data_IF_657702769699
#
_entry.id   IF_657702769699
#
_cell.length_a   1.000
_cell.length_b   1.000
_cell.length_c   1.000
_cell.angle_alpha   90.00
_cell.angle_beta   90.00
_cell.angle_gamma   90.00
#
_symmetry.space_group_name_H-M   'P 1'
#
loop_
_entity.id
_entity.type
_entity.pdbx_description
1 polymer ?
#
# COMPACT_ATOMS: atom_id res chain seq x y z
N UNK A 1 -14.02 13.18 -4.99
CA UNK A 1 -15.39 13.05 -4.15
C UNK A 1 -15.29 12.25 -3.38
N UNK A 2 -16.35 12.99 -2.62
CA UNK A 2 -16.93 12.25 -1.20
C UNK A 2 -16.56 11.08 -0.16
N UNK A 3 -15.66 11.15 0.48
CA UNK A 3 -15.24 10.25 1.28
C UNK A 3 -16.12 9.50 2.29
N UNK A 4 -17.52 10.30 1.97
CA UNK A 4 -18.10 10.11 2.98
C UNK A 4 -19.49 10.10 2.73
N UNK A 5 -19.88 8.92 2.17
CA UNK A 5 -21.38 7.92 1.60
C UNK A 5 -21.14 6.48 1.99
N UNK A 6 -20.18 6.23 2.69
CA UNK A 6 -19.66 5.02 2.81
C UNK A 6 -19.62 4.49 4.23
N UNK A 7 -21.02 3.68 4.44
CA UNK A 7 -20.71 3.38 6.28
C UNK A 7 -19.75 2.71 6.36
N UNK A 8 -18.92 2.28 7.15
CA UNK A 8 -18.36 1.82 8.08
C UNK A 8 -18.18 0.45 8.00
N UNK A 9 -16.92 -0.58 7.61
CA UNK A 9 -16.70 -1.67 8.64
C UNK A 9 -17.20 -2.16 9.47
N UNK A 10 -18.54 -2.64 9.31
CA UNK A 10 -19.35 -3.24 10.47
C UNK A 10 -18.89 -5.32 10.82
N UNK A 11 -19.48 -5.27 12.47
CA UNK A 11 -19.22 -6.70 12.64
C UNK A 11 -20.86 -6.84 13.07
N UNK A 12 -21.42 -8.02 13.37
CA UNK A 12 -22.72 -7.94 13.91
C UNK A 12 -22.74 -7.67 15.50
N UNK A 13 -21.90 -7.53 16.54
CA UNK A 13 -21.26 -7.11 17.35
C UNK A 13 -21.46 -5.54 17.42
N UNK A 14 -20.82 -5.20 16.53
CA UNK A 14 -20.75 -3.24 16.37
C UNK A 14 -22.36 -2.83 15.91
N UNK A 15 -23.03 -3.65 15.33
CA UNK A 15 -24.35 -3.61 14.97
C UNK A 15 -25.18 -3.37 16.33
N UNK A 16 -25.30 -4.27 17.37
CA UNK A 16 -26.14 -4.99 18.29
C UNK A 16 -25.45 -3.58 19.54
N UNK A 17 -24.37 -3.40 19.46
CA UNK A 17 -23.95 -2.16 20.08
C UNK A 17 -24.18 -0.33 19.67
N UNK A 18 -24.18 -0.67 18.66
CA UNK A 18 -24.90 0.87 17.72
C UNK A 18 -26.09 1.38 18.00
N UNK A 19 -26.77 0.02 17.61
CA UNK A 19 -28.73 -0.14 17.67
C UNK A 19 -28.73 -0.07 19.23
N UNK A 20 -28.20 -0.26 20.42
CA UNK A 20 -28.56 -0.32 21.63
C UNK A 20 -29.24 0.70 22.33
N UNK A 21 -30.65 0.76 23.09
CA UNK A 21 -31.88 1.83 23.00
C UNK A 21 -31.99 2.66 22.23
N UNK A 22 -31.90 2.33 20.74
CA UNK A 22 -32.82 2.69 19.86
C UNK A 22 -33.60 1.55 19.02
N UNK A 23 -34.81 1.77 18.34
CA UNK A 23 -35.50 0.53 17.46
C UNK A 23 -34.12 0.52 16.41
N UNK A 24 -34.26 -0.35 15.64
CA UNK A 24 -33.43 -0.99 15.04
C UNK A 24 -34.51 -1.02 13.43
N UNK A 25 -34.33 -0.57 12.49
CA UNK A 25 -34.92 -0.98 11.81
C UNK A 25 -33.96 -1.24 10.19
N UNK A 26 -34.75 -2.12 9.24
CA UNK A 26 -33.82 -3.11 8.19
C UNK A 26 -34.33 -2.31 6.69
N UNK A 27 -33.12 -1.58 6.42
CA UNK A 27 -33.52 -0.71 4.79
C UNK A 27 -33.07 -1.92 3.64
N UNK A 28 -34.09 -2.59 3.08
CA UNK A 28 -34.08 -3.44 1.95
C UNK A 28 -34.73 -4.78 2.45
N UNK A 29 -35.96 -5.09 2.14
CA UNK A 29 -36.29 -6.93 2.37
C UNK A 29 -35.53 -8.12 1.76
N UNK A 30 -35.86 -8.81 2.16
CA UNK A 30 -35.53 -9.99 1.23
C UNK A 30 -34.38 -10.91 1.95
N UNK A 31 -33.31 -11.66 1.36
CA UNK A 31 -32.29 -12.92 2.04
C UNK A 31 -31.69 -12.01 3.10
N UNK A 32 -31.03 -11.24 2.47
CA UNK A 32 -30.30 -10.57 3.46
C UNK A 32 -30.50 -10.00 5.06
N UNK A 33 -31.57 -9.22 5.10
CA UNK A 33 -31.99 -9.12 5.67
C UNK A 33 -32.93 -10.14 6.98
N UNK A 34 -33.19 -11.49 6.09
CA UNK A 34 -33.31 -12.34 6.78
C UNK A 34 -31.98 -13.06 7.88
N UNK A 35 -31.27 -13.27 6.95
CA UNK A 35 -29.83 -13.55 7.71
C UNK A 35 -29.26 -11.84 8.80
N UNK A 36 -29.74 -11.20 8.35
CA UNK A 36 -29.32 -10.23 9.34
C UNK A 36 -30.09 -10.43 10.86
N UNK A 37 -31.94 -10.39 10.29
CA UNK A 37 -32.17 -11.03 11.64
C UNK A 37 -32.02 -12.04 12.18
N UNK A 38 -31.11 -12.81 11.94
CA UNK A 38 -30.47 -13.90 12.87
C UNK A 38 -29.65 -13.58 13.94
N UNK A 39 -28.99 -12.70 13.31
CA UNK A 39 -27.50 -12.00 14.07
C UNK A 39 -27.83 -11.26 14.96
N UNK A 40 -28.88 -10.26 15.24
CA UNK A 40 -29.48 -8.66 15.21
C UNK A 40 -30.24 -8.88 16.26
N UNK A 41 -30.50 -8.30 17.32
CA UNK A 41 -31.87 -8.37 18.14
C UNK A 41 -32.16 -7.21 18.34
N UNK A 42 -34.18 -6.91 18.63
CA UNK A 42 -34.70 -5.18 18.65
C UNK A 42 -34.49 -4.83 17.22
N UNK A 43 -35.00 -5.52 16.50
CA UNK A 43 -35.39 -5.19 14.83
C UNK A 43 -36.89 -4.74 15.21
N UNK A 44 -37.51 -3.60 15.07
CA UNK A 44 -38.60 -2.81 15.19
C UNK A 44 -39.39 -2.66 13.17
N UNK A 45 -38.54 -2.78 12.94
CA UNK A 45 -39.31 -2.41 11.18
C UNK A 45 -37.95 -3.07 10.38
N UNK A 46 -39.07 -2.97 9.16
CA UNK A 46 -38.37 -3.50 7.62
C UNK A 46 -39.02 -2.40 6.48
N UNK A 47 -38.07 -1.66 6.17
CA UNK A 47 -38.43 -0.59 5.00
C UNK A 47 -37.78 -0.66 3.55
N UNK A 48 -38.94 -0.86 2.47
CA UNK A 48 -38.17 -1.21 0.93
C UNK A 48 -38.46 -0.20 0.36
N UNK A 49 -37.16 0.20 -0.94
CA UNK A 49 -37.63 0.72 -1.85
C UNK A 49 -38.37 0.18 -3.19
N UNK A 50 -38.68 -0.66 -3.18
CA UNK A 50 -39.77 -1.69 -4.13
C UNK A 50 -41.08 -1.02 -3.58
N UNK A 51 -41.97 -0.35 -4.28
CA UNK A 51 -43.34 -0.25 -3.77
C UNK A 51 -44.24 -1.63 -4.19
N UNK A 52 -43.63 -2.67 -4.80
CA UNK A 52 -44.56 -4.04 -4.41
C UNK A 52 -44.52 -4.89 -3.34
N UNK A 53 -43.54 -3.96 -2.28
CA UNK A 53 -43.13 -5.24 -1.39
C UNK A 53 -43.60 -3.99 -0.05
N UNK A 54 -44.53 -2.70 -0.15
CA UNK A 54 -45.08 -2.05 1.04
C UNK A 54 -46.27 -3.00 1.18
N UNK A 55 -46.51 -2.97 2.69
CA UNK A 55 -47.46 -3.83 3.47
C UNK A 55 -47.15 -5.50 3.35
N UNK A 56 -46.76 -6.14 2.53
CA UNK A 56 -45.87 -7.07 2.70
C UNK A 56 -45.55 -7.38 4.18
N UNK A 57 -45.44 -8.90 4.88
CA UNK A 57 -44.74 -9.10 5.60
C UNK A 57 -43.65 -9.96 5.62
N UNK A 58 -42.41 -9.77 6.27
CA UNK A 58 -41.07 -10.56 6.59
C UNK A 58 -40.84 -10.93 8.08
N UNK A 59 -40.40 -11.83 8.32
CA UNK A 59 -40.65 -12.37 10.01
C UNK A 59 -41.56 -11.93 10.82
N UNK A 60 -42.72 -11.66 10.42
CA UNK A 60 -43.53 -11.19 11.45
C UNK A 60 -43.60 -9.39 11.53
N UNK A 61 -42.94 -9.17 10.55
CA UNK A 61 -42.55 -7.19 10.10
C UNK A 61 -43.17 -6.74 9.02
N UNK A 62 -44.33 -5.90 9.15
CA UNK A 62 -44.82 -5.13 7.87
C UNK A 62 -43.92 -4.25 7.39
N UNK A 63 -43.54 -4.50 6.32
CA UNK A 63 -42.43 -3.60 4.91
C UNK A 63 -43.18 -2.10 4.83
N UNK A 64 -42.66 -1.32 5.55
CA UNK A 64 -42.95 0.01 5.44
C UNK A 64 -42.36 0.66 4.09
N UNK A 65 -42.18 2.03 3.38
CA UNK A 65 -41.98 3.10 2.53
C UNK A 65 -41.06 3.53 3.59
N UNK A 66 -39.67 3.79 2.74
CA UNK A 66 -38.54 4.24 3.52
C UNK A 66 -39.06 6.00 3.84
N UNK A 67 -40.09 6.64 3.32
CA UNK A 67 -40.30 7.69 4.11
C UNK A 67 -40.80 8.12 5.02
N UNK A 68 -41.16 6.73 5.71
CA UNK A 68 -41.35 6.36 6.98
C UNK A 68 -39.98 6.48 8.21
N UNK A 69 -39.16 6.98 7.70
CA UNK A 69 -37.97 7.26 8.51
C UNK A 69 -37.51 9.19 8.50
N UNK A 70 -37.82 9.59 7.88
CA UNK A 70 -37.54 10.75 7.62
C UNK A 70 -38.51 11.77 9.38
N UNK A 71 -37.74 11.90 9.63
CA UNK A 71 -38.28 13.01 10.93
C UNK A 71 -38.91 12.00 11.97
N UNK A 72 -38.57 10.66 11.67
CA UNK A 72 -39.00 9.46 13.13
C UNK A 72 -38.49 9.98 14.15
N UNK A 73 -39.12 9.54 15.44
CA UNK A 73 -38.91 9.98 16.75
C UNK A 73 -39.45 8.93 17.83
N UNK A 74 -38.86 8.00 18.24
CA UNK A 74 -37.35 8.44 18.21
C UNK A 74 -36.69 8.19 17.10
N UNK A 75 -35.68 8.72 17.23
CA UNK A 75 -34.41 8.29 16.02
C UNK A 75 -33.95 6.65 15.80
N UNK A 76 -34.33 5.96 14.31
CA UNK A 76 -34.03 4.81 14.30
C UNK A 76 -32.60 4.76 14.20
N UNK A 77 -31.85 2.93 14.59
CA UNK A 77 -30.63 2.50 13.91
C UNK A 77 -30.92 1.98 12.74
N UNK A 78 -30.56 2.58 11.42
CA UNK A 78 -30.79 1.88 10.19
C UNK A 78 -29.52 0.54 9.74
N UNK A 79 -30.17 -0.58 9.75
CA UNK A 79 -29.15 -1.35 8.69
C UNK A 79 -29.35 -1.94 7.79
N UNK A 80 -28.81 -1.55 6.79
CA UNK A 80 -28.55 -1.73 5.31
C UNK A 80 -28.30 -3.17 4.58
N UNK A 81 -29.90 -2.97 4.19
CA UNK A 81 -29.62 -5.02 3.43
C UNK A 81 -30.29 -5.66 2.41
N UNK A 82 -29.46 -4.40 1.64
CA UNK A 82 -29.64 -4.27 0.25
C UNK A 82 -28.68 -4.35 -0.59
N UNK A 83 -28.17 -5.15 -1.61
CA UNK A 83 -27.20 -4.62 -2.37
C UNK A 83 -26.46 -2.94 -3.15
N UNK A 84 -28.04 -2.55 -2.98
CA UNK A 84 -28.13 -0.94 -3.71
C UNK A 84 -27.77 -0.05 -2.45
N UNK A 85 -26.32 -0.60 -1.38
CA UNK A 85 -26.56 0.16 -0.64
C UNK A 85 -25.86 1.01 -0.40
N UNK A 86 -25.32 1.67 -1.31
CA UNK A 86 -24.63 3.34 -2.06
C UNK A 86 -25.89 3.92 -1.90
N UNK A 87 -26.55 3.91 -3.26
CA UNK A 87 -28.13 5.05 -3.25
C UNK A 87 -28.94 4.58 -1.96
N UNK A 88 -29.17 3.77 -1.16
CA UNK A 88 -29.52 3.68 0.00
C UNK A 88 -28.60 4.59 0.85
N UNK A 89 -27.52 4.76 1.39
CA UNK A 89 -26.95 5.51 1.74
C UNK A 89 -27.17 6.92 1.94
N UNK A 90 -27.28 6.81 0.47
CA UNK A 90 -27.33 8.26 -0.05
C UNK A 90 -28.71 8.83 0.44
N UNK A 91 -29.73 8.05 0.25
CA UNK A 91 -31.62 8.36 0.59
C UNK A 91 -31.39 8.44 2.25
N UNK A 92 -30.63 8.30 2.72
CA UNK A 92 -30.55 7.66 4.67
C UNK A 92 -29.86 9.33 4.76
N UNK A 93 -28.93 9.55 4.23
CA UNK A 93 -28.74 10.86 4.20
C UNK A 93 -29.41 12.13 4.25
N UNK A 94 -29.66 11.72 2.97
CA UNK A 94 -30.98 13.24 2.53
C UNK A 94 -32.00 12.85 4.06
N UNK A 95 -32.59 11.87 4.85
CA UNK A 95 -33.36 12.22 5.52
C UNK A 95 -32.96 12.91 6.93
N UNK A 96 -31.41 12.83 6.82
CA UNK A 96 -30.65 13.79 8.09
C UNK A 96 -29.91 12.37 8.68
N UNK A 97 -29.79 11.17 8.63
CA UNK A 97 -29.53 10.26 9.18
C UNK A 97 -27.88 10.34 8.77
N UNK A 98 -27.17 10.87 9.82
CA UNK A 98 -25.32 10.34 9.49
C UNK A 98 -25.06 8.92 9.50
N UNK A 99 -24.00 8.49 8.35
CA UNK A 99 -23.63 7.01 8.12
C UNK A 99 -22.16 6.97 9.14
N UNK A 100 -22.43 5.82 9.77
CA UNK A 100 -21.85 5.25 10.91
C UNK A 100 -22.56 5.36 12.11
N UNK A 101 -22.87 6.61 12.45
CA UNK A 101 -23.68 7.00 13.89
C UNK A 101 -25.34 6.25 13.97
N UNK A 102 -26.08 6.54 12.72
CA UNK A 102 -27.96 6.45 12.01
C UNK A 102 -27.86 5.04 11.84
N UNK A 103 -26.66 4.94 10.91
CA UNK A 103 -27.01 3.53 9.71
C UNK A 103 -25.27 3.40 9.30
N UNK A 104 -25.85 1.89 9.15
CA UNK A 104 -25.01 1.01 8.90
C UNK A 104 -24.84 0.06 7.72
N UNK A 105 -23.76 -0.30 7.01
CA UNK A 105 -24.61 -1.91 6.29
C UNK A 105 -24.06 -2.59 6.90
N UNK A 106 -25.34 -3.92 6.45
CA UNK A 106 -25.62 -5.37 7.30
C UNK A 106 -23.99 -5.60 7.22
N UNK A 107 -23.39 -6.36 8.21
CA UNK A 107 -22.32 -7.50 7.71
C UNK A 107 -22.55 -8.78 6.99
N UNK A 108 -23.81 -8.70 6.85
CA UNK A 108 -24.14 -9.86 5.35
C UNK A 108 -23.09 -9.62 4.21
N UNK A 109 -23.14 -8.42 3.98
CA UNK A 109 -22.97 -7.22 2.59
C UNK A 109 -21.38 -7.01 2.90
N UNK A 110 -20.68 -7.60 3.65
CA UNK A 110 -19.26 -6.53 3.81
C UNK A 110 -18.45 -7.48 2.92
N UNK A 111 -18.64 -8.51 2.30
CA UNK A 111 -17.95 -9.15 0.97
C UNK A 111 -18.48 -8.60 -0.41
N UNK A 112 -19.08 -7.97 -0.84
CA UNK A 112 -19.66 -6.86 -1.89
C UNK A 112 -19.06 -5.38 -1.24
N UNK A 113 -19.38 -5.04 -0.28
CA UNK A 113 -18.68 -4.26 -0.06
C UNK A 113 -17.07 -3.93 -0.64
N UNK A 114 -16.16 -4.83 -0.40
CA UNK A 114 -14.81 -4.91 -0.28
C UNK A 114 -14.71 -4.74 -1.65
N UNK A 115 -15.58 -5.76 -2.47
CA UNK A 115 -15.56 -5.99 -3.86
C UNK A 115 -16.01 -4.25 -4.51
N UNK A 116 -16.94 -3.45 -4.01
CA UNK A 116 -17.55 -2.51 -4.74
C UNK A 116 -16.55 -1.11 -4.75
N UNK A 117 -15.36 -1.40 -3.61
CA UNK A 117 -14.66 -0.25 -3.03
C UNK A 117 -13.47 -0.44 -3.80
N UNK A 118 -12.80 -1.48 -3.70
CA UNK A 118 -11.40 -2.20 -4.85
C UNK A 118 -11.86 -1.69 -6.32
N UNK A 119 -13.53 -2.03 -7.29
CA UNK A 119 -13.65 -2.00 -8.02
C UNK A 119 -13.84 -0.62 -8.44
N UNK A 120 -14.28 0.49 -7.59
CA UNK A 120 -14.15 1.91 -7.52
C UNK A 120 -12.77 2.55 -7.07
N UNK A 121 -11.68 2.37 -7.39
CA UNK A 121 -10.45 2.95 -6.80
C UNK A 121 -10.31 3.97 -7.82
N UNK A 122 -9.94 5.07 -7.16
CA UNK A 122 -9.24 5.85 -7.57
C UNK A 122 -8.09 6.59 -7.21
N UNK A 123 -7.19 6.45 -8.03
CA UNK A 123 -5.72 6.95 -7.55
C UNK A 123 -4.49 7.17 -8.28
N UNK A 124 -3.32 7.64 -8.15
CA UNK A 124 -2.33 8.54 -9.13
C UNK A 124 -0.96 7.59 -8.21
N UNK A 125 -0.92 6.75 -9.22
CA UNK A 125 0.59 6.13 -8.49
C UNK A 125 1.64 6.13 -9.39
N UNK A 126 3.09 7.09 -8.55
CA UNK A 126 3.77 6.80 -8.91
C UNK A 126 4.96 5.63 -9.25
N UNK A 127 5.61 4.96 -9.67
CA UNK A 127 6.28 4.28 -9.71
C UNK A 127 7.79 4.08 -10.83
N UNK A 128 9.35 3.50 -10.51
CA UNK A 128 10.36 3.76 -10.94
C UNK A 128 10.39 1.65 -11.61
N UNK A 129 11.01 2.50 -12.77
CA UNK A 129 11.71 1.43 -13.46
C UNK A 129 13.34 1.06 -13.96
N UNK A 130 14.12 0.42 -13.18
CA UNK A 130 15.25 0.26 -13.73
C UNK A 130 16.16 -0.18 -14.78
N UNK A 131 15.30 -0.19 -15.66
CA UNK A 131 15.36 -1.32 -16.87
C UNK A 131 16.49 0.10 -17.91
N UNK A 132 17.48 -0.33 -19.07
CA UNK A 132 17.74 0.58 -19.82
C UNK A 132 16.93 1.53 -20.52
N UNK A 133 17.30 2.58 -20.30
CA UNK A 133 16.26 4.20 -20.71
C UNK A 133 15.92 3.88 -22.26
N UNK A 134 14.22 3.80 -22.94
CA UNK A 134 14.41 3.59 -24.58
C UNK A 134 13.28 4.51 -24.82
N UNK A 135 13.66 5.15 -25.66
CA UNK A 135 12.26 6.14 -26.10
C UNK A 135 11.23 5.96 -27.02
N UNK A 136 10.49 5.45 -25.62
CA UNK A 136 9.24 4.75 -26.02
C UNK A 136 8.62 5.43 -24.79
N UNK A 137 7.12 6.10 -25.32
CA UNK A 137 6.46 6.33 -23.94
C UNK A 137 6.15 5.30 -23.17
N UNK A 138 5.90 3.87 -23.49
CA UNK A 138 5.21 2.87 -23.10
C UNK A 138 6.32 1.38 -22.55
N UNK A 139 7.79 1.85 -22.57
CA UNK A 139 8.69 0.61 -22.28
C UNK A 139 9.83 1.26 -21.87
N UNK A 140 10.80 0.56 -21.23
CA UNK A 140 11.93 0.64 -20.57
C UNK A 140 12.01 1.74 -19.39
N UNK A 141 13.63 1.96 -19.57
CA UNK A 141 13.80 2.83 -17.79
C UNK A 141 13.10 3.92 -17.63
N UNK A 142 12.25 4.06 -16.36
CA UNK A 142 11.69 5.23 -15.98
C UNK A 142 10.81 5.74 -15.06
N UNK A 143 10.54 6.82 -14.54
CA UNK A 143 9.77 7.00 -13.64
C UNK A 143 8.57 7.33 -14.53
N UNK A 144 7.50 7.01 -13.58
CA UNK A 144 5.98 6.16 -14.26
C UNK A 144 4.74 6.92 -13.82
N UNK A 145 3.85 6.96 -14.39
CA UNK A 145 2.34 7.29 -14.16
C UNK A 145 1.50 6.20 -14.18
N UNK A 146 0.81 5.78 -13.33
CA UNK A 146 -0.10 4.85 -13.21
C UNK A 146 -1.47 5.28 -12.49
N UNK A 147 -2.42 5.73 -13.51
CA UNK A 147 -3.43 6.46 -13.41
C UNK A 147 -5.12 5.31 -13.03
N UNK A 148 -5.61 5.17 -11.72
CA UNK A 148 -6.39 3.87 -11.42
C UNK A 148 -8.34 4.94 -11.58
N UNK A 149 -8.71 4.87 -12.12
CA UNK A 149 -10.21 5.07 -12.11
C UNK A 149 -11.69 4.24 -12.59
N UNK A 150 -12.06 3.68 -11.22
CA UNK A 150 -12.43 2.89 -11.21
C UNK A 150 -11.93 1.21 -11.90
N UNK A 151 -12.45 0.92 -12.88
CA UNK A 151 -12.41 -0.05 -13.96
C UNK A 151 -11.76 -0.04 -14.66
N UNK A 152 -11.10 1.42 -14.97
CA UNK A 152 -10.31 1.59 -16.24
C UNK A 152 -9.07 2.04 -15.72
N UNK A 153 -7.64 1.72 -16.09
CA UNK A 153 -6.30 2.35 -15.62
C UNK A 153 -5.61 2.63 -17.08
N UNK A 154 -4.94 3.51 -16.49
CA UNK A 154 -3.64 3.83 -18.18
C UNK A 154 -2.55 4.39 -17.42
N UNK A 155 -1.11 3.81 -18.09
CA UNK A 155 -0.10 4.33 -17.32
C UNK A 155 0.89 5.18 -18.68
N UNK A 156 1.36 5.64 -17.74
CA UNK A 156 2.85 6.84 -19.14
C UNK A 156 4.11 7.12 -18.27
N UNK A 157 4.91 7.13 -18.85
CA UNK A 157 6.68 7.13 -18.58
C UNK A 157 6.52 8.93 -18.33
N UNK A 158 6.20 9.25 -17.22
CA UNK A 158 7.04 10.51 -17.08
C UNK A 158 8.50 11.54 -17.13
N UNK A 159 9.16 10.64 -17.27
CA UNK A 159 10.73 10.56 -17.20
C UNK A 159 11.61 9.43 -17.74
N UNK A 160 12.01 9.43 -18.87
CA UNK A 160 13.03 8.70 -19.30
C UNK A 160 14.45 8.45 -18.34
N UNK A 161 14.46 7.21 -18.05
CA UNK A 161 15.88 7.35 -16.86
C UNK A 161 16.34 5.91 -16.80
N UNK A 162 16.76 5.61 -15.67
CA UNK A 162 17.05 4.47 -15.37
C UNK A 162 16.92 4.88 -13.63
N UNK A 163 15.40 4.68 -12.97
CA UNK A 163 15.35 4.88 -11.92
C UNK A 163 14.96 3.95 -10.97
N UNK A 164 15.40 3.94 -9.53
CA UNK A 164 15.29 3.05 -8.55
C UNK A 164 14.33 3.78 -7.34
N UNK A 165 15.16 4.43 -6.46
CA UNK A 165 14.22 4.76 -5.20
C UNK A 165 13.24 5.41 -5.74
N UNK A 166 12.51 5.72 -5.19
CA UNK A 166 11.19 6.33 -4.82
C UNK A 166 10.51 6.75 -3.69
N UNK A 167 10.40 8.38 -3.13
CA UNK A 167 9.41 8.03 -1.69
C UNK A 167 9.03 10.01 -1.66
N UNK A 168 7.88 10.07 -1.26
CA UNK A 168 7.26 11.32 -1.05
C UNK A 168 8.29 12.02 -0.10
N UNK A 169 8.47 13.37 -0.57
CA UNK A 169 9.37 14.39 0.71
C UNK A 169 8.41 15.64 0.95
N UNK A 170 7.80 15.79 1.94
CA UNK A 170 6.74 16.89 1.67
C UNK A 170 5.57 17.55 0.67
N UNK A 171 5.50 18.18 0.21
CA UNK A 171 4.48 18.08 -1.11
C UNK A 171 5.51 17.82 -2.57
N UNK A 172 6.03 17.12 -2.28
CA UNK A 172 7.49 16.82 -3.79
C UNK A 172 7.86 15.29 -3.72
N UNK A 173 8.37 14.91 -4.49
CA UNK A 173 9.15 13.65 -4.33
C UNK A 173 10.05 13.45 -4.53
N UNK A 174 11.34 12.48 -4.15
CA UNK A 174 13.10 12.06 -4.24
C UNK A 174 12.89 11.24 -4.91
N UNK A 175 13.76 11.15 -6.22
CA UNK A 175 14.10 9.66 -6.82
C UNK A 175 15.23 9.62 -7.31
N UNK A 176 15.75 8.46 -7.57
CA UNK A 176 17.28 8.63 -7.46
C UNK A 176 17.25 7.84 -9.01
N UNK A 177 17.72 8.77 -9.84
CA UNK A 177 17.78 8.39 -11.61
C UNK A 177 19.87 8.20 -11.79
N UNK A 178 20.52 7.21 -12.27
CA UNK A 178 21.34 6.81 -12.26
C UNK A 178 22.54 8.24 -13.11
N UNK A 179 21.33 8.53 -13.99
CA UNK A 179 22.30 9.73 -14.80
C UNK A 179 22.68 10.99 -13.92
N UNK A 180 21.10 11.48 -13.44
CA UNK A 180 20.91 12.71 -12.73
C UNK A 180 21.60 12.54 -11.24
N UNK A 181 21.61 11.40 -10.93
CA UNK A 181 21.68 11.38 -9.45
C UNK A 181 20.19 11.42 -8.77
N UNK A 182 20.46 12.15 -7.37
CA UNK A 182 19.00 12.34 -6.70
C UNK A 182 18.39 13.59 -6.94
N UNK A 183 16.88 13.18 -7.35
CA UNK A 183 16.41 13.98 -8.45
C UNK A 183 14.96 14.60 -7.31
N UNK A 184 14.74 15.94 -7.11
CA UNK A 184 13.45 16.52 -6.33
C UNK A 184 12.88 16.88 -7.06
N UNK A 185 11.14 16.51 -7.50
CA UNK A 185 10.44 17.14 -8.61
C UNK A 185 8.85 17.57 -7.76
N UNK A 186 7.99 18.31 -8.27
CA UNK A 186 6.68 18.55 -8.11
C UNK A 186 5.64 17.51 -8.31
N UNK A 187 4.29 17.81 -7.86
CA UNK A 187 3.16 16.70 -8.34
C UNK A 187 2.70 16.80 -9.46
N UNK A 188 3.29 17.94 -10.02
CA UNK A 188 3.53 18.58 -12.18
C UNK A 188 4.38 17.90 -12.77
N UNK A 189 4.72 17.24 -12.09
CA UNK A 189 6.54 16.67 -12.44
C UNK A 189 7.62 17.79 -12.78
N UNK A 190 7.68 19.04 -12.73
CA UNK A 190 8.55 19.64 -12.33
C UNK A 190 9.96 19.35 -11.70
N UNK A 191 10.74 19.37 -12.40
CA UNK A 191 11.97 18.94 -11.42
C UNK A 191 12.81 20.27 -10.96
N UNK A 192 12.84 20.44 -9.80
CA UNK A 192 12.74 21.40 -8.55
C UNK A 192 14.14 21.42 -8.44
N UNK A 193 15.41 20.59 -8.43
CA UNK A 193 16.46 20.19 -7.79
C UNK A 193 16.70 18.65 -8.26
N UNK A 194 18.23 18.96 -8.80
CA UNK A 194 19.51 17.39 -8.48
C UNK A 194 20.76 17.44 -8.25
N UNK A 195 21.10 16.21 -7.67
CA UNK A 195 22.78 16.51 -7.36
C UNK A 195 23.37 15.18 -8.13
N UNK A 196 24.50 15.52 -8.21
CA UNK A 196 24.62 13.70 -9.14
C UNK A 196 25.56 13.47 -7.96
N UNK A 197 24.85 11.73 -7.87
CA UNK A 197 25.32 10.82 -6.98
C UNK A 197 27.24 10.44 -7.63
N UNK A 198 27.76 9.25 -6.81
CA UNK A 198 29.19 8.88 -7.26
C UNK A 198 28.59 7.83 -8.73
N UNK A 199 29.70 8.05 -9.36
CA UNK A 199 29.42 7.23 -10.28
C UNK A 199 29.82 5.48 -10.13
N UNK A 200 28.95 4.51 -10.59
CA UNK A 200 28.97 3.17 -10.12
C UNK A 200 28.58 2.67 -8.58
N UNK A 201 28.07 3.75 -8.12
CA UNK A 201 27.44 3.55 -6.74
C UNK A 201 26.40 2.65 -6.91
N UNK A 202 25.72 2.72 -7.76
CA UNK A 202 23.75 2.11 -8.20
C UNK A 202 23.80 2.04 -6.75
N UNK A 203 22.75 3.62 -6.72
CA UNK A 203 21.93 3.95 -5.76
C UNK A 203 20.79 3.17 -5.96
N UNK A 204 20.07 2.80 -4.74
CA UNK A 204 18.94 1.40 -4.73
C UNK A 204 17.60 2.42 -3.90
N UNK A 205 18.41 2.79 -2.65
CA UNK A 205 17.05 3.53 -1.81
C UNK A 205 17.64 4.87 -1.13
N UNK A 206 16.83 5.67 -1.01
CA UNK A 206 16.42 6.69 -0.44
C UNK A 206 15.67 7.28 0.39
N UNK A 207 16.31 7.75 1.96
CA UNK A 207 15.36 8.33 2.67
C UNK A 207 15.98 9.36 3.01
N UNK A 208 14.81 10.60 3.86
CA UNK A 208 15.25 11.95 4.07
C UNK A 208 15.08 11.97 5.75
N UNK A 209 15.74 12.55 6.07
CA UNK A 209 15.45 12.65 7.68
C UNK A 209 15.72 14.43 7.81
N UNK A 210 14.34 14.65 8.12
CA UNK A 210 13.83 16.23 8.84
C UNK A 210 14.48 16.45 9.61
N UNK A 211 14.76 15.73 10.88
CA UNK A 211 15.65 16.39 11.97
C UNK A 211 16.61 16.59 11.61
N UNK A 212 17.45 16.06 10.91
CA UNK A 212 18.89 16.30 10.02
C UNK A 212 19.45 17.07 9.43
N UNK A 213 18.34 17.42 8.28
CA UNK A 213 18.26 17.79 7.11
C UNK A 213 19.15 17.02 6.32
N UNK A 214 19.25 15.76 6.74
CA UNK A 214 20.20 15.09 4.94
C UNK A 214 19.40 13.77 4.41
N UNK A 215 19.58 13.39 3.53
CA UNK A 215 19.84 12.38 2.69
C UNK A 215 20.30 11.51 3.09
N UNK A 216 19.55 10.18 3.52
CA UNK A 216 20.96 8.66 3.35
C UNK A 216 20.24 7.54 2.39
N UNK A 217 21.34 7.40 1.45
CA UNK A 217 21.49 6.79 0.10
C UNK A 217 21.68 5.38 0.52
N UNK A 218 21.13 4.41 0.27
CA UNK A 218 21.66 2.93 0.01
C UNK A 218 22.29 2.89 -1.61
N UNK A 219 23.40 2.10 -1.47
CA UNK A 219 24.25 2.08 -2.35
C UNK A 219 24.60 0.76 -2.85
N UNK A 220 23.96 -0.37 -3.81
CA UNK A 220 24.53 -1.54 -3.81
C UNK A 220 25.45 -2.25 -4.21
N UNK A 221 26.52 -1.58 -5.08
CA UNK A 221 27.62 -1.61 -5.52
C UNK A 221 28.81 -1.05 -4.76
N UNK A 222 28.28 0.21 -3.62
CA UNK A 222 29.50 -0.11 -2.48
C UNK A 222 29.44 -0.34 -1.86
N UNK A 223 28.41 -0.97 -0.70
CA UNK A 223 28.21 -1.62 0.29
C UNK A 223 28.11 -0.46 1.21
N UNK A 224 27.74 0.56 1.19
CA UNK A 224 27.46 1.63 1.82
C UNK A 224 26.10 2.30 1.66
N UNK A 225 26.33 3.03 3.06
CA UNK A 225 25.01 4.22 3.10
C UNK A 225 26.01 5.55 2.67
N UNK A 226 25.39 6.16 1.81
CA UNK A 226 26.12 7.72 1.52
C UNK A 226 25.14 8.58 2.24
N UNK A 227 25.64 9.38 2.80
CA UNK A 227 24.89 10.71 3.49
C UNK A 227 25.43 11.91 3.13
N UNK A 228 23.99 12.89 2.46
CA UNK A 228 24.26 13.59 1.70
C UNK A 228 23.59 14.98 2.67
N UNK A 229 23.81 16.02 2.54
CA UNK A 229 23.13 17.80 3.04
C UNK A 229 22.43 17.58 1.99
N UNK A 230 21.54 18.75 2.73
CA UNK A 230 20.44 19.04 1.78
C UNK A 230 20.85 19.16 0.94
N UNK A 231 21.89 19.93 0.36
CA UNK A 231 22.31 21.14 -0.79
C UNK A 231 23.95 19.82 -1.44
N UNK A 232 23.36 18.80 -1.23
CA UNK A 232 24.14 17.99 -2.66
C UNK A 232 25.46 17.70 -2.19
N UNK A 233 25.91 17.97 -0.73
CA UNK A 233 27.03 17.71 -0.46
C UNK A 233 27.68 16.38 0.19
N UNK A 234 28.40 15.22 -0.38
CA UNK A 234 28.65 14.07 0.64
C UNK A 234 28.98 14.65 2.02
N UNK A 235 28.34 14.22 3.07
CA UNK A 235 29.01 14.30 4.44
C UNK A 235 29.61 13.26 5.60
N UNK A 236 29.00 12.30 4.96
CA UNK A 236 29.63 10.64 5.47
C UNK A 236 29.41 9.62 4.38
N UNK A 237 29.79 8.52 5.07
CA UNK A 237 29.93 7.14 4.06
C UNK A 237 30.39 6.19 5.20
N UNK A 238 29.02 5.50 5.41
CA UNK A 238 28.80 4.36 6.29
C UNK A 238 28.94 3.27 5.61
N UNK A 239 30.23 2.63 5.66
CA UNK A 239 29.85 1.17 5.06
C UNK A 239 29.45 -0.09 6.25
N UNK A 240 29.12 -0.61 4.95
CA UNK A 240 28.60 -1.70 5.86
C UNK A 240 29.04 -3.07 6.61
N UNK A 241 30.81 -3.19 5.90
CA UNK A 241 31.58 -3.90 6.35
C UNK A 241 33.10 -3.87 6.03
N UNK A 242 34.07 -4.65 6.11
CA UNK A 242 35.55 -3.60 5.21
C UNK A 242 35.56 -5.08 4.15
N UNK A 243 34.37 -5.83 3.44
CA UNK A 243 34.69 -6.81 2.38
C UNK A 243 35.05 -5.85 1.23
N UNK A 244 33.91 -5.17 1.34
CA UNK A 244 33.90 -4.22 -0.39
C UNK A 244 35.78 -3.84 -0.49
N UNK A 245 35.69 -3.30 0.65
CA UNK A 245 37.44 -2.66 0.68
C UNK A 245 38.28 -3.94 0.25
N UNK A 246 37.71 -5.14 1.05
CA UNK A 246 39.32 -6.25 0.73
C UNK A 246 38.74 -6.79 -0.15
N UNK A 247 37.71 -7.00 -1.30
CA UNK A 247 37.52 -7.99 -2.56
C UNK A 247 37.30 -6.95 -3.28
N UNK A 248 37.03 -5.73 -3.81
CA UNK A 248 37.24 -4.46 -4.68
C UNK A 248 35.63 -5.05 -5.31
N UNK A 249 34.25 -5.48 -4.45
CA UNK A 249 33.22 -5.16 -5.15
C UNK A 249 32.18 -5.40 -4.00
N UNK A 250 31.44 -5.05 -4.18
CA UNK A 250 29.94 -5.23 -3.34
C UNK A 250 29.97 -6.84 -2.92
N UNK A 251 29.52 -6.96 -1.60
CA UNK A 251 29.32 -8.29 -1.02
C UNK A 251 27.98 -8.61 -0.45
N UNK A 252 26.90 -7.82 -0.27
CA UNK A 252 26.07 -7.21 0.64
C UNK A 252 24.91 -7.30 0.03
N UNK A 253 24.79 -6.50 -1.00
CA UNK A 253 23.89 -6.03 -2.09
C UNK A 253 22.57 -5.11 -1.43
N UNK A 254 23.17 -3.79 -0.78
CA UNK A 254 22.13 -3.05 -0.15
C UNK A 254 21.36 -2.55 -0.92
N UNK A 255 19.54 -2.70 -0.72
CA UNK A 255 18.29 -2.05 -1.23
C UNK A 255 17.78 -0.85 -1.06
N UNK A 256 16.67 -0.95 0.03
CA UNK A 256 16.18 0.02 0.63
C UNK A 256 16.54 0.13 1.87
N UNK A 257 16.35 1.68 2.32
CA UNK A 257 16.62 2.46 3.52
C UNK A 257 15.97 3.56 4.06
N UNK A 258 16.01 3.44 5.42
CA UNK A 258 14.49 4.22 5.98
C UNK A 258 15.07 4.92 7.15
N UNK A 259 15.15 6.05 7.63
CA UNK A 259 16.03 6.72 8.88
C UNK A 259 14.75 7.10 9.55
N UNK A 260 14.74 7.11 11.05
CA UNK A 260 13.43 7.17 11.83
C UNK A 260 14.62 7.73 12.66
N UNK A 261 14.70 9.37 13.52
CA UNK A 261 14.96 9.61 14.26
C UNK A 261 16.71 9.59 14.29
N UNK A 262 17.40 8.56 15.56
CA UNK A 262 18.69 8.57 15.11
C UNK A 262 19.01 7.13 14.98
N UNK A 263 17.76 6.38 14.47
CA UNK A 263 18.27 4.91 13.23
C UNK A 263 18.08 4.98 12.14
N UNK A 264 19.07 4.77 12.31
CA UNK A 264 18.74 3.95 9.89
C UNK A 264 18.81 2.82 9.65
N UNK A 265 17.71 2.34 9.09
CA UNK A 265 17.29 0.73 8.75
C UNK A 265 17.62 0.61 7.41
N UNK A 266 18.20 -0.54 7.01
CA UNK A 266 18.88 -0.59 5.65
C UNK A 266 18.80 -2.40 5.55
N UNK A 267 17.62 -2.59 4.47
CA UNK A 267 17.46 -3.82 4.17
C UNK A 267 18.68 -4.75 2.77
N UNK A 268 19.27 -5.84 3.13
CA UNK A 268 20.08 -6.36 2.12
C UNK A 268 19.45 -7.46 2.08
N UNK A 269 20.28 -8.20 0.56
CA UNK A 269 20.48 -9.77 0.47
C UNK A 269 21.19 -10.50 1.58
N UNK A 270 22.25 -10.35 2.00
CA UNK A 270 23.23 -11.24 2.92
C UNK A 270 24.13 -10.05 3.81
N UNK A 271 23.37 -10.55 5.24
CA UNK A 271 23.75 -9.59 6.21
C UNK A 271 25.30 -10.37 6.39
N UNK A 272 25.84 -11.70 6.24
CA UNK A 272 26.94 -11.76 6.30
C UNK A 272 28.24 -11.60 4.82
N UNK A 273 27.43 -11.30 3.63
CA UNK A 273 27.92 -10.88 2.62
C UNK A 273 28.05 -12.30 1.24
N UNK A 274 27.62 -12.91 1.54
CA UNK A 274 27.52 -14.35 0.57
C UNK A 274 26.49 -14.54 -0.34
N UNK A 275 25.36 -13.08 -0.48
CA UNK A 275 24.49 -13.79 -1.27
C UNK A 275 24.91 -14.15 -3.09
N UNK A 276 26.15 -13.64 -3.47
CA UNK A 276 27.37 -14.43 -4.43
C UNK A 276 27.40 -15.91 -4.54
N UNK A 277 27.46 -16.69 -3.22
CA UNK A 277 27.37 -17.45 -3.16
C UNK A 277 26.22 -18.54 -2.57
N UNK A 278 25.25 -18.06 -3.18
CA UNK A 278 23.81 -18.64 -2.99
C UNK A 278 23.09 -18.85 -1.51
N UNK A 279 23.96 -17.94 -0.79
CA UNK A 279 23.64 -17.37 0.64
C UNK A 279 23.48 -16.03 1.06
N UNK A 280 21.53 -16.33 1.29
CA UNK A 280 21.07 -15.10 0.94
C UNK A 280 20.21 -15.17 2.60
N UNK A 281 21.12 -14.63 3.51
CA UNK A 281 21.03 -14.61 4.57
C UNK A 281 20.34 -12.74 5.32
N UNK A 282 19.38 -12.16 4.23
CA UNK A 282 18.73 -11.14 4.20
C UNK A 282 18.09 -10.48 5.40
N UNK A 283 18.41 -9.61 5.77
CA UNK A 283 17.84 -8.96 6.92
C UNK A 283 17.54 -6.96 7.12
N UNK A 284 17.36 -6.65 7.68
CA UNK A 284 16.56 -5.37 7.68
C UNK A 284 18.20 -5.25 8.82
N UNK A 285 18.91 -4.25 8.93
CA UNK A 285 20.25 -3.88 9.76
C UNK A 285 19.45 -2.59 10.14
N UNK A 286 20.19 -2.54 11.46
CA UNK A 286 19.86 -1.08 12.25
C UNK A 286 21.38 -0.93 12.38
N UNK A 287 21.68 0.80 12.35
CA UNK A 287 22.96 1.56 12.38
C UNK A 287 22.30 3.02 13.42
N UNK A 288 22.68 2.83 14.86
CA UNK A 288 22.68 4.07 15.63
C UNK A 288 23.40 5.28 14.73
N UNK A 289 22.45 6.44 14.47
CA UNK A 289 23.02 7.46 14.16
C UNK A 289 24.29 8.52 15.30
N UNK A 290 23.81 7.82 16.75
CA UNK A 290 24.30 8.96 17.70
C UNK A 290 25.69 8.30 18.27
N UNK A 291 25.57 6.76 18.23
CA UNK A 291 26.80 5.93 18.80
C UNK A 291 27.57 5.53 17.92
N UNK A 292 27.14 6.04 16.34
CA UNK A 292 27.68 5.85 14.87
C UNK A 292 28.50 4.13 15.17
N UNK A 293 27.04 3.35 15.29
CA UNK A 293 27.26 2.07 15.19
C UNK A 293 26.39 0.95 14.69
N UNK A 294 26.95 0.30 13.81
CA UNK A 294 25.91 -1.20 13.80
C UNK A 294 25.38 -1.85 15.28
N UNK A 295 24.37 -1.92 15.28
CA UNK A 295 23.44 -2.48 16.45
C UNK A 295 23.05 -3.72 16.24
N UNK A 296 22.68 -4.09 15.21
CA UNK A 296 22.19 -5.62 14.28
C UNK A 296 20.87 -5.50 14.22
N UNK A 297 21.27 -6.85 13.44
CA UNK A 297 19.04 -7.03 12.41
C UNK A 297 18.25 -7.18 13.62
N UNK A 298 17.11 -6.32 13.10
CA UNK A 298 16.14 -5.90 13.66
C UNK A 298 14.80 -6.88 13.28
N UNK A 299 14.85 -7.82 12.28
CA UNK A 299 14.26 -8.38 11.23
C UNK A 299 15.36 -9.17 10.39
N UNK A 300 15.19 -10.85 10.68
CA UNK A 300 16.64 -11.82 9.95
C UNK A 300 15.50 -12.57 9.03
N UNK A 301 16.22 -13.72 8.44
CA UNK A 301 15.31 -14.93 7.78
C UNK A 301 14.92 -14.36 6.43
N UNK A 302 15.60 -12.80 6.13
CA UNK A 302 14.54 -12.35 4.89
C UNK A 302 15.26 -13.38 3.68
N UNK A 303 15.01 -13.32 2.76
CA UNK A 303 14.90 -13.71 1.07
C UNK A 303 14.92 -12.61 0.19
N UNK A 304 16.30 -11.77 -0.40
CA UNK A 304 15.76 -10.63 -0.87
C UNK A 304 15.19 -9.49 -0.51
N UNK A 305 15.14 -9.35 0.21
CA UNK A 305 14.65 -8.00 1.18
C UNK A 305 14.79 -6.92 0.42
N UNK A 306 13.57 -5.99 -0.14
CA UNK A 306 13.80 -4.53 -1.17
C UNK A 306 13.05 -3.53 -0.25
N UNK A 307 12.06 -3.63 -0.31
CA UNK A 307 11.10 -2.01 0.14
C UNK A 307 10.95 -2.14 1.36
N UNK A 308 11.70 -1.46 2.34
CA UNK A 308 11.17 -1.02 4.07
C UNK A 308 10.38 0.24 4.20
N UNK A 309 9.89 0.31 4.93
CA UNK A 309 8.92 1.61 5.52
C UNK A 309 8.31 1.57 6.88
N UNK A 310 7.96 2.80 8.00
CA UNK A 310 7.32 2.68 8.93
C UNK A 310 5.96 3.10 8.70
N UNK A 311 4.85 2.21 9.02
CA UNK A 311 3.12 2.13 9.20
C UNK A 311 3.03 1.96 10.08
N UNK A 312 1.94 2.62 10.42
CA UNK A 312 1.14 2.40 11.79
C UNK A 312 2.07 2.19 12.88
N UNK A 313 3.11 2.76 12.69
CA UNK A 313 4.00 2.31 14.68
C UNK A 313 4.48 1.32 14.33
N UNK A 314 4.92 0.72 12.95
CA UNK A 314 5.29 -0.74 12.87
C UNK A 314 6.10 -0.47 11.42
N UNK A 315 7.47 -0.93 11.86
CA UNK A 315 8.77 -1.75 10.61
C UNK A 315 8.00 -2.64 9.32
N UNK A 316 7.76 -2.57 8.16
CA UNK A 316 7.35 -2.45 7.33
C UNK A 316 8.42 -3.16 6.53
N UNK A 317 8.56 -4.65 5.90
CA UNK A 317 9.39 -4.62 5.05
C UNK A 317 8.63 -6.08 3.81
N UNK A 318 9.35 -6.06 2.31
CA UNK A 318 9.19 -6.76 1.51
C UNK A 318 10.23 -7.55 1.25
N UNK A 319 9.76 -8.99 1.80
CA UNK A 319 10.36 -10.38 1.84
C UNK A 319 9.99 -10.59 0.02
N UNK A 320 10.86 -9.93 -0.27
CA UNK A 320 10.67 -10.12 -1.99
C UNK A 320 10.35 -11.38 -3.00
N UNK A 321 11.82 -12.08 -2.84
CA UNK A 321 11.38 -13.57 -3.02
C UNK A 321 10.34 -14.67 -2.96
N UNK A 322 10.14 -14.55 -1.45
CA UNK A 322 8.73 -14.82 -0.93
C UNK A 322 7.58 -14.47 -1.19
N UNK A 323 7.36 -13.24 -1.96
CA UNK A 323 6.55 -12.28 -2.41
C UNK A 323 5.34 -11.74 -0.77
N UNK A 324 6.28 -11.79 0.30
CA UNK A 324 5.75 -11.72 1.41
C UNK A 324 6.01 -9.93 1.78
N UNK A 325 4.66 -9.43 2.53
CA UNK A 325 4.53 -8.25 3.29
C UNK A 325 4.76 -8.36 5.02
N UNK A 326 5.52 -8.10 5.54
CA UNK A 326 5.94 -8.52 6.12
C UNK A 326 5.48 -7.27 7.23
N UNK A 327 4.89 -7.34 8.49
CA UNK A 327 4.62 -6.15 9.08
C UNK A 327 4.57 -6.68 11.25
N UNK A 328 4.33 -6.04 11.74
CA UNK A 328 3.90 -6.51 13.25
C UNK A 328 4.95 -7.51 13.96
N UNK A 329 6.31 -7.18 14.01
CA UNK A 329 7.11 -8.22 14.30
C UNK A 329 7.59 -8.92 13.66
N UNK A 330 7.53 -8.54 12.28
CA UNK A 330 7.86 -9.38 10.80
C UNK A 330 6.98 -10.90 10.64
N UNK A 331 5.99 -10.59 11.09
CA UNK A 331 4.87 -11.22 10.83
C UNK A 331 4.03 -10.96 9.33
N UNK A 332 3.90 -12.20 8.56
CA UNK A 332 3.37 -12.42 6.90
C UNK A 332 1.87 -11.94 7.23
N UNK A 333 1.45 -10.72 6.95
CA UNK A 333 0.20 -9.89 6.49
C UNK A 333 -0.29 -9.88 5.13
N UNK A 334 0.15 -10.08 4.28
CA UNK A 334 -0.18 -10.20 3.03
C UNK A 334 1.33 -11.26 2.07
N UNK A 335 0.55 -11.85 1.04
CA UNK A 335 1.84 -12.37 0.33
C UNK A 335 1.16 -12.71 -1.16
N UNK A 336 1.83 -12.67 -2.10
CA UNK A 336 1.52 -11.73 -3.65
C UNK A 336 2.72 -13.04 -4.40
N UNK A 337 2.14 -13.29 -5.40
CA UNK A 337 2.45 -14.88 -6.50
C UNK A 337 3.99 -14.07 -6.67
N UNK A 338 3.85 -12.69 -7.22
CA UNK A 338 5.58 -12.13 -7.77
C UNK A 338 6.44 -11.86 -7.26
N UNK A 339 7.60 -10.53 -7.40
CA UNK A 339 8.73 -10.35 -6.83
C UNK A 339 8.34 -8.85 -6.12
N UNK A 340 8.26 -9.42 -5.03
CA UNK A 340 7.24 -8.21 -4.49
C UNK A 340 8.44 -7.09 -4.05
N UNK A 341 8.47 -5.99 -4.78
CA UNK A 341 9.13 -4.48 -4.33
C UNK A 341 8.47 -3.46 -4.97
N UNK A 342 8.93 -2.38 -4.28
CA UNK A 342 8.56 -0.86 -4.59
C UNK A 342 6.69 -0.99 -3.29
N UNK A 343 6.98 -0.16 -2.63
CA UNK A 343 6.44 -0.10 -1.79
C UNK A 343 5.23 1.16 -1.27
N UNK A 344 3.96 1.08 -1.11
CA UNK A 344 3.20 2.51 -0.43
C UNK A 344 2.11 2.32 0.55
N UNK A 345 1.75 3.37 1.25
CA UNK A 345 0.23 3.07 1.85
C UNK A 345 -0.69 4.77 1.95
N UNK A 346 -1.47 4.32 1.55
CA UNK A 346 -2.37 5.36 1.69
C UNK A 346 -3.29 5.84 3.45
N UNK A 347 -2.84 5.17 4.04
CA UNK A 347 -3.27 4.84 5.69
C UNK A 347 -4.51 4.10 5.58
N UNK A 348 -5.06 3.47 4.42
CA UNK A 348 -5.78 2.06 5.00
C UNK A 348 -5.41 0.91 3.83
N UNK A 349 -4.96 1.38 2.57
CA UNK A 349 -4.29 0.02 1.88
C UNK A 349 -2.70 0.48 1.18
N UNK A 350 -2.14 -1.19 1.16
CA UNK A 350 -1.15 -0.97 0.65
C UNK A 350 -0.89 -1.22 -0.84
N UNK A 351 0.48 -0.53 -1.44
CA UNK A 351 0.27 -0.66 -3.20
C UNK A 351 1.80 -1.14 -3.16
N UNK A 352 1.65 -2.57 -3.80
CA UNK A 352 2.74 -3.22 -3.86
C UNK A 352 3.13 -3.29 -5.14
N UNK A 353 4.40 -2.83 -5.44
CA UNK A 353 4.91 -3.70 -6.56
C UNK A 353 5.05 -4.88 -6.83
N UNK A 354 4.57 -5.59 -7.71
CA UNK A 354 5.36 -7.23 -8.45
C UNK A 354 6.37 -6.64 -9.61
N UNK A 355 7.83 -7.21 -9.36
CA UNK A 355 8.27 -7.30 -10.85
C UNK A 355 8.60 -8.40 -11.45
N UNK A 356 8.43 -8.78 -12.73
CA UNK A 356 8.73 -9.81 -13.32
C UNK A 356 9.98 -11.26 -12.49
N UNK A 357 9.39 -12.12 -12.19
CA UNK A 357 10.30 -13.41 -11.19
C UNK A 357 11.12 -13.76 -12.36
N UNK A 358 12.67 -13.11 -12.11
CA UNK A 358 13.75 -13.74 -12.95
C UNK A 358 14.34 -14.58 -12.01
N UNK A 359 13.87 -14.91 -11.08
CA UNK A 359 14.48 -15.92 -10.43
C UNK A 359 13.53 -16.98 -9.93
N UNK A 360 12.55 -17.54 -11.09
CA UNK A 360 11.55 -18.26 -10.67
C UNK A 360 11.54 -19.64 -10.38
N UNK A 361 13.17 -20.20 -10.71
CA UNK A 361 13.85 -21.76 -10.34
C UNK A 361 14.03 -21.38 -8.74
N UNK A 362 13.96 -20.08 -7.99
CA UNK A 362 14.18 -20.24 -6.48
C UNK A 362 13.28 -20.17 -5.73
N UNK A 363 12.00 -19.77 -6.21
CA UNK A 363 10.81 -19.83 -5.68
C UNK A 363 9.98 -21.18 -6.13
N UNK A 364 10.35 -22.13 -6.24
CA UNK A 364 9.90 -23.49 -7.27
C UNK A 364 10.10 -24.23 -5.85
N UNK A 365 8.51 -24.87 -4.71
CA UNK A 365 8.69 -25.65 -3.50
C UNK A 365 8.60 -24.12 -2.05
N UNK A 366 9.08 -22.99 -2.54
CA UNK A 366 8.59 -21.67 -1.48
C UNK A 366 7.21 -21.12 -2.01
N UNK A 367 6.92 -21.06 -3.15
CA UNK A 367 5.80 -20.39 -3.57
C UNK A 367 4.81 -21.57 -4.50
N UNK A 368 3.70 -21.41 -3.75
CA UNK A 368 2.76 -22.05 -4.67
C UNK A 368 2.17 -21.62 -5.82
N UNK A 369 2.60 -20.19 -6.42
CA UNK A 369 1.87 -19.62 -7.49
C UNK A 369 3.23 -18.47 -8.43
N UNK A 370 3.80 -18.89 -8.75
CA UNK A 370 4.72 -17.95 -9.89
C UNK A 370 4.42 -16.68 -10.47
N UNK A 371 4.05 -16.13 -10.47
CA UNK A 371 3.34 -14.87 -11.42
C UNK A 371 4.38 -14.39 -12.22
N UNK A 372 4.86 -14.58 -13.33
CA UNK A 372 6.00 -13.86 -14.27
C UNK A 372 5.64 -12.36 -14.95
N UNK A 373 4.48 -11.73 -14.51
CA UNK A 373 3.95 -10.49 -14.51
C UNK A 373 4.36 -9.28 -14.17
N UNK A 374 4.15 -8.09 -14.67
CA UNK A 374 4.30 -6.88 -13.58
C UNK A 374 3.31 -6.38 -13.41
N UNK A 375 3.22 -6.21 -12.13
CA UNK A 375 2.04 -5.21 -11.33
C UNK A 375 2.07 -4.52 -10.40
N UNK A 376 1.02 -3.55 -9.95
CA UNK A 376 1.20 -2.73 -8.96
C UNK A 376 -0.51 -3.28 -8.25
N UNK A 377 -0.37 -4.24 -7.00
CA UNK A 377 -1.45 -4.54 -6.03
C UNK A 377 -2.05 -3.75 -5.22
N UNK A 378 -3.08 -3.45 -5.13
CA UNK A 378 -3.62 -2.92 -4.20
C UNK A 378 -4.15 -3.45 -3.20
N UNK A 379 -3.85 -3.45 -1.73
CA UNK A 379 -4.17 -4.87 -1.08
C UNK A 379 -4.69 -4.20 0.14
N UNK A 380 -6.01 -4.50 0.91
CA UNK A 380 -6.41 -4.19 2.05
C UNK A 380 -5.48 -5.24 3.12
N UNK A 381 -5.15 -4.69 4.08
CA UNK A 381 -4.93 -5.56 5.18
C UNK A 381 -5.59 -6.22 6.14
N UNK A 382 -6.76 -5.67 5.98
CA UNK A 382 -7.87 -6.36 7.34
C UNK A 382 -8.66 -7.16 6.68
N UNK A 383 -9.43 -6.94 5.38
CA UNK A 383 -9.80 -8.02 5.15
C UNK A 383 -9.17 -9.04 3.72
N UNK A 384 -8.22 -9.05 3.53
CA UNK A 384 -7.08 -9.50 2.72
C UNK A 384 -7.32 -9.40 1.50
N UNK A 385 -8.68 -8.61 0.91
CA UNK A 385 -8.73 -8.37 -0.94
C UNK A 385 -7.60 -7.86 -1.58
N UNK A 386 -7.76 -8.22 -2.68
CA UNK A 386 -6.39 -7.55 -3.39
C UNK A 386 -6.74 -7.22 -5.02
N UNK A 387 -6.54 -6.28 -5.90
CA UNK A 387 -6.66 -5.72 -7.06
C UNK A 387 -5.52 -5.36 -7.41
N UNK A 388 -4.79 -6.40 -8.75
CA UNK A 388 -3.73 -5.94 -9.38
C UNK A 388 -3.97 -5.56 -10.87
N UNK A 389 -3.13 -4.38 -10.96
CA UNK A 389 -2.77 -3.77 -11.94
C UNK A 389 -1.89 -4.03 -12.99
N UNK A 390 -2.11 -4.83 -14.13
CA UNK A 390 -0.86 -5.07 -14.96
C UNK A 390 -0.19 -4.37 -16.06
N UNK A 391 1.15 -4.10 -15.87
CA UNK A 391 1.53 -3.20 -17.05
C UNK A 391 2.29 -4.28 -17.90
N UNK A 392 2.58 -3.66 -19.35
CA UNK A 392 2.96 -4.42 -20.61
C UNK A 392 4.52 -4.90 -19.57
N UNK A 393 5.10 -6.06 -21.06
CA UNK A 393 6.06 -6.87 -20.30
C UNK A 393 7.09 -5.75 -21.08
N UNK A 394 7.09 -4.68 -21.33
CA UNK A 394 8.02 -3.65 -21.43
C UNK A 394 8.44 -3.22 -20.71
N UNK A 395 7.68 -3.23 -19.56
CA UNK A 395 8.07 -2.76 -18.25
C UNK A 395 8.14 -3.37 -16.87
N UNK A 396 8.96 -4.14 -16.89
CA UNK A 396 9.72 -5.88 -16.46
C UNK A 396 10.05 -5.21 -14.71
N UNK A 397 10.29 -4.24 -14.58
CA UNK A 397 10.84 -4.15 -12.96
C UNK A 397 9.76 -2.71 -12.49
N UNK A 398 9.79 -2.89 -11.14
CA UNK A 398 9.11 -1.98 -10.54
C UNK A 398 10.12 -1.87 -9.25
N UNK A 399 10.67 -0.46 -8.73
CA UNK A 399 11.82 -0.29 -7.91
C UNK A 399 11.23 0.53 -6.05
N UNK A 400 10.80 1.79 -6.64
CA UNK A 400 10.23 2.28 -5.81
C UNK A 400 8.43 2.58 -6.06
N UNK A 401 7.71 3.31 -5.16
CA UNK A 401 5.96 3.23 -5.46
C UNK A 401 5.99 4.43 -4.40
N UNK A 402 5.54 5.76 -4.94
CA UNK A 402 5.02 6.41 -4.38
C UNK A 402 3.60 7.12 -5.02
N UNK A 403 2.50 7.55 -3.55
CA UNK A 403 0.72 8.16 -4.37
C UNK A 403 1.14 9.51 -4.84
N UNK A 404 0.91 9.77 -5.76
CA UNK A 404 0.31 11.30 -6.13
C UNK A 404 -1.14 11.56 -5.90
N UNK A 405 -1.57 11.55 -4.49
CA UNK A 405 -2.88 12.34 -4.17
C UNK A 405 -2.65 13.59 -3.89
N UNK A 406 -3.22 14.17 -4.72
CA UNK A 406 -3.84 15.56 -3.98
C UNK A 406 -4.56 15.64 -2.66
N UNK A 407 -3.59 16.27 -2.00
CA UNK A 407 -4.77 16.41 -0.67
C UNK A 407 -5.28 17.88 -0.81
#
# INVERSE_FOLDING_TARGET
>A
MSRTTTAEFTSFADVNVRGRGRPIVLAGAGNIADKTLRRIKGVTGIVDNNPNLHGETQAGLTIATPDSLNGATPRPFVVICTTSFVEVGEQLASFGLTPGQDFVVSPVLNDLRIIAEMEGLEETVLFTCGLPPLDDPEAGGGLYELTISGARHSFRKVFKGNFHGLRPHGEHFIAIDDERGLITFDRDYNILRAFALPQGARCHGVSWSEEKRRYFIACSYLDAILVYSEDGDEIDRIPISPKQARSGSAQHHCNDILVLGDSVYLSMFSATGNWKRDVFDGVVLEYDLADRRWVGPVISDLWMPHSIDFVDGSLVVLDSLRGRLLKNNAQSVGQFPGFARGLAHDGARFFIGQSRNRNYSAAMGVSQNIAIDTAITVFDEHTKVSKSFHLPSTVSEIHGIALNTKR
#
